data_IF_442898747592
#
_entry.id   IF_442898747592
#
_cell.length_a   1.000
_cell.length_b   1.000
_cell.length_c   1.000
_cell.angle_alpha   90.00
_cell.angle_beta   90.00
_cell.angle_gamma   90.00
#
_symmetry.space_group_name_H-M   'P 1'
#
loop_
_entity.id
_entity.type
_entity.pdbx_description
1 polymer ?
#
# COMPACT_ATOMS: atom_id res chain seq x y z
N UNK A 1 8.94 15.60 4.47
CA UNK A 1 10.15 15.20 4.57
C UNK A 1 9.75 13.35 4.50
N UNK A 2 10.49 12.66 3.38
CA UNK A 2 9.97 11.39 3.52
C UNK A 2 10.65 10.43 4.57
N UNK A 3 9.55 10.32 5.68
CA UNK A 3 10.07 9.69 6.89
C UNK A 3 10.13 8.23 6.62
N UNK A 4 11.08 7.61 6.03
CA UNK A 4 11.32 6.30 5.55
C UNK A 4 12.27 5.67 6.40
N UNK A 5 11.71 4.41 7.33
CA UNK A 5 12.77 4.08 8.51
C UNK A 5 12.90 2.60 7.52
N UNK A 6 14.71 2.98 7.02
CA UNK A 6 15.07 1.91 5.74
C UNK A 6 15.48 0.39 6.90
N UNK A 7 15.63 0.51 8.06
CA UNK A 7 15.52 -0.76 9.26
C UNK A 7 14.69 -1.13 9.48
N UNK A 8 13.41 -1.07 9.19
CA UNK A 8 11.94 -1.52 9.12
C UNK A 8 12.01 -3.10 8.75
N UNK A 9 11.80 -4.21 9.29
CA UNK A 9 11.77 -5.06 8.51
C UNK A 9 10.44 -5.46 7.83
N UNK A 10 9.81 -4.48 7.92
CA UNK A 10 8.35 -5.02 7.15
C UNK A 10 9.30 -4.60 5.62
N UNK A 11 9.59 -3.48 5.52
CA UNK A 11 10.27 -2.82 4.19
C UNK A 11 11.41 -3.98 3.54
N UNK A 12 11.84 -5.01 4.58
CA UNK A 12 12.17 -5.68 3.90
C UNK A 12 11.70 -7.02 3.20
N UNK A 13 10.66 -7.34 4.10
CA UNK A 13 9.72 -8.29 3.97
C UNK A 13 9.35 -8.41 2.11
N UNK A 14 8.48 -6.75 2.13
CA UNK A 14 7.67 -6.58 1.01
C UNK A 14 8.29 -6.43 -0.13
N UNK A 15 9.99 -6.22 -0.11
CA UNK A 15 11.20 -6.59 -1.35
C UNK A 15 10.95 -7.91 -1.79
N UNK A 16 11.15 -8.78 -0.24
CA UNK A 16 11.40 -9.99 -0.91
C UNK A 16 10.43 -10.90 -1.72
N UNK A 17 9.28 -10.46 -0.53
CA UNK A 17 7.51 -11.01 -0.72
C UNK A 17 7.36 -11.08 -2.48
N UNK A 18 7.13 -9.37 -3.35
CA UNK A 18 7.02 -9.35 -4.44
C UNK A 18 8.12 -10.14 -5.16
N UNK A 19 9.05 -10.31 -4.80
CA UNK A 19 10.27 -11.34 -5.53
C UNK A 19 9.86 -12.76 -5.41
N UNK A 20 9.27 -13.26 -4.71
CA UNK A 20 9.30 -14.82 -4.55
C UNK A 20 7.85 -15.30 -5.04
N UNK A 21 7.85 -16.19 -5.91
CA UNK A 21 6.53 -16.89 -5.73
C UNK A 21 6.17 -17.65 -4.59
N UNK A 22 7.03 -18.39 -3.83
CA UNK A 22 6.46 -19.23 -2.64
C UNK A 22 5.97 -18.05 -1.36
N UNK A 23 6.86 -17.19 -1.45
CA UNK A 23 6.89 -16.62 -0.17
C UNK A 23 5.12 -15.62 -0.71
N UNK A 24 4.94 -14.98 -2.03
CA UNK A 24 3.76 -14.60 -2.34
C UNK A 24 2.82 -15.36 -2.04
N UNK A 25 2.37 -16.95 -1.99
CA UNK A 25 1.66 -18.13 -2.01
C UNK A 25 1.61 -17.70 -0.76
N UNK A 26 2.62 -17.51 0.25
CA UNK A 26 2.19 -17.89 1.98
C UNK A 26 1.84 -16.74 2.67
N UNK A 27 1.95 -15.00 1.42
CA UNK A 27 1.53 -14.22 1.86
C UNK A 27 -0.48 -14.47 2.81
N UNK A 28 -0.88 -14.49 1.82
CA UNK A 28 -2.32 -14.91 1.91
C UNK A 28 -2.79 -16.30 2.94
N UNK A 29 -1.64 -17.59 3.10
CA UNK A 29 -2.07 -18.23 3.86
C UNK A 29 -1.56 -18.64 5.04
N UNK A 30 -0.17 -17.91 5.56
CA UNK A 30 0.34 -17.86 6.24
C UNK A 30 1.21 -16.69 6.27
N UNK A 31 0.72 -15.18 6.75
CA UNK A 31 1.28 -14.04 7.31
C UNK A 31 1.94 -13.73 8.41
N UNK A 32 1.63 -14.89 9.43
CA UNK A 32 1.57 -14.95 10.47
C UNK A 32 3.59 -15.16 10.73
N UNK A 33 3.45 -16.45 9.66
CA UNK A 33 4.18 -16.94 9.94
C UNK A 33 5.51 -16.21 9.35
N UNK A 34 5.52 -15.61 7.71
CA UNK A 34 6.13 -14.68 7.24
C UNK A 34 6.68 -13.86 7.71
N UNK A 35 5.80 -13.15 8.80
CA UNK A 35 5.82 -11.47 9.44
C UNK A 35 7.70 -12.50 10.47
N UNK A 36 6.80 -13.10 11.66
CA UNK A 36 7.85 -13.94 12.39
C UNK A 36 9.11 -14.30 11.65
N UNK A 37 9.29 -14.48 10.91
CA UNK A 37 10.55 -15.10 9.57
C UNK A 37 11.57 -13.53 9.69
N UNK A 38 10.73 -12.89 9.16
CA UNK A 38 11.28 -11.66 8.92
C UNK A 38 11.75 -10.95 10.31
N UNK A 39 11.13 -10.80 10.81
CA UNK A 39 11.31 -10.23 12.47
C UNK A 39 10.66 -9.13 13.03
N UNK A 40 9.31 -9.06 12.29
CA UNK A 40 8.53 -7.85 12.07
C UNK A 40 8.35 -8.06 13.71
N UNK A 41 7.67 -7.00 14.36
CA UNK A 41 7.04 -6.27 15.36
C UNK A 41 5.93 -6.98 15.54
N UNK A 42 5.22 -7.09 16.49
CA UNK A 42 4.01 -6.60 16.92
C UNK A 42 2.87 -5.71 16.18
N UNK A 43 3.65 -4.74 16.28
CA UNK A 43 2.90 -3.55 15.88
C UNK A 43 2.71 -3.55 14.14
N UNK A 44 4.32 -3.79 13.70
CA UNK A 44 4.52 -4.04 12.44
C UNK A 44 3.49 -5.12 11.47
N UNK A 45 3.36 -6.02 12.19
CA UNK A 45 2.05 -7.18 12.10
C UNK A 45 0.69 -7.19 12.56
N UNK A 46 0.10 -6.03 12.95
CA UNK A 46 -0.71 -5.61 13.32
C UNK A 46 -1.35 -4.79 12.23
N UNK A 47 -0.53 -3.51 12.01
CA UNK A 47 -0.57 -2.87 11.15
C UNK A 47 -0.93 -3.14 9.72
N UNK A 48 0.20 -4.12 9.86
CA UNK A 48 0.16 -5.14 8.04
C UNK A 48 -1.25 -5.63 8.10
N UNK A 49 -1.55 -6.44 8.91
CA UNK A 49 -2.99 -6.96 9.16
C UNK A 49 -4.17 -6.92 8.73
N UNK A 50 -4.22 -5.67 9.35
CA UNK A 50 -5.20 -4.68 9.19
C UNK A 50 -5.38 -3.78 7.64
N UNK A 51 -4.10 -3.51 7.58
CA UNK A 51 -4.05 -2.67 6.16
C UNK A 51 -4.02 -0.84 6.87
N UNK A 52 -4.00 -0.98 8.05
CA UNK A 52 -3.43 0.43 8.05
C UNK A 52 -2.24 1.21 7.45
N UNK A 53 -2.52 1.79 6.23
CA UNK A 53 -2.38 2.74 5.84
C UNK A 53 -1.77 3.66 6.70
N UNK A 54 -2.02 4.13 7.66
CA UNK A 54 -2.08 5.52 8.19
C UNK A 54 -0.51 4.92 9.38
N UNK A 55 -1.25 4.68 10.05
CA UNK A 55 -0.16 3.08 10.97
C UNK A 55 1.42 2.79 10.04
N UNK A 56 1.04 1.91 9.13
CA UNK A 56 2.11 1.87 8.25
C UNK A 56 3.12 3.25 7.79
N UNK A 57 2.57 4.34 7.60
CA UNK A 57 3.24 5.66 7.31
C UNK A 57 3.89 6.07 8.54
N UNK A 58 3.74 5.80 9.31
CA UNK A 58 3.69 6.79 10.32
C UNK A 58 4.78 6.26 11.20
N UNK A 59 4.68 4.09 11.35
CA UNK A 59 6.11 3.64 11.41
C UNK A 59 6.77 3.72 10.40
N UNK A 60 7.09 4.17 9.43
CA UNK A 60 8.18 4.18 8.20
C UNK A 60 8.42 3.82 7.34
N UNK A 61 7.32 2.54 7.11
CA UNK A 61 7.31 2.08 5.93
C UNK A 61 7.48 2.92 4.25
N UNK A 62 7.77 2.68 4.04
CA UNK A 62 8.29 3.05 2.42
C UNK A 62 7.36 3.85 1.76
N UNK A 63 6.79 4.62 0.91
CA UNK A 63 5.83 4.99 -0.08
C UNK A 63 5.71 4.16 -0.87
N UNK A 64 6.25 3.70 -1.50
CA UNK A 64 6.34 2.83 -2.68
C UNK A 64 5.75 1.57 -2.28
N UNK A 65 6.36 0.82 -1.13
CA UNK A 65 5.41 -0.56 -0.78
C UNK A 65 4.18 -0.41 -0.56
N UNK A 66 3.48 0.65 0.18
CA UNK A 66 1.88 0.88 0.48
C UNK A 66 1.15 0.34 -0.64
N UNK A 67 1.40 0.75 -2.19
CA UNK A 67 0.55 0.34 -3.14
C UNK A 67 0.52 -1.00 -3.20
N UNK A 68 1.75 -1.46 -3.25
CA UNK A 68 2.16 -3.02 -3.57
C UNK A 68 1.83 -4.23 -2.05
N UNK A 69 1.91 -3.66 -1.06
CA UNK A 69 1.09 -4.39 0.03
C UNK A 69 -0.37 -4.50 -0.37
N UNK A 70 -1.29 -3.43 -0.53
CA UNK A 70 -2.60 -3.20 -0.99
C UNK A 70 -2.09 -4.45 -2.29
N UNK A 71 -2.10 -4.18 -3.29
CA UNK A 71 -1.91 -5.18 -4.48
C UNK A 71 -1.78 -6.65 -3.91
N UNK A 72 -0.88 -6.78 -2.83
CA UNK A 72 -0.45 -8.43 -2.32
C UNK A 72 -1.94 -8.94 -1.73
N UNK A 73 -2.95 -8.04 -0.99
CA UNK A 73 -3.45 -8.32 -0.86
C UNK A 73 -5.07 -8.21 -1.76
N UNK A 74 -5.68 -7.67 -2.03
CA UNK A 74 -6.68 -7.46 -2.76
C UNK A 74 -6.56 -8.04 -4.62
N UNK A 75 -5.51 -8.62 -5.10
CA UNK A 75 -4.73 -8.74 -5.86
C UNK A 75 -4.49 -8.00 -7.12
N UNK A 76 -4.37 -8.37 -8.40
CA UNK A 76 -4.04 -7.44 -9.42
C UNK A 76 -5.89 -7.44 -10.14
N UNK A 77 -6.76 -7.52 -9.76
CA UNK A 77 -8.12 -7.39 -10.28
C UNK A 77 -8.25 -5.93 -9.35
N UNK A 78 -7.58 -5.28 -8.63
CA UNK A 78 -7.65 -3.64 -8.28
C UNK A 78 -6.90 -3.33 -9.21
N UNK A 79 -6.32 -3.56 -10.28
CA UNK A 79 -6.20 -2.34 -11.51
C UNK A 79 -6.84 -2.69 -12.15
N UNK A 80 -8.24 -3.13 -12.56
CA UNK A 80 -9.35 -2.14 -12.87
C UNK A 80 -9.53 -0.37 -12.28
N UNK A 81 -9.54 0.56 -13.39
CA UNK A 81 -9.66 1.88 -12.97
C UNK A 81 -11.37 1.81 -12.25
N UNK A 82 -11.27 1.23 -11.19
CA UNK A 82 -12.29 1.38 -10.76
C UNK A 82 -12.80 0.98 -9.12
N UNK A 83 -11.53 0.95 -8.53
CA UNK A 83 -11.41 1.28 -7.07
C UNK A 83 -11.74 1.76 -5.96
N UNK A 84 -12.61 0.94 -5.04
CA UNK A 84 -13.01 1.88 -3.59
C UNK A 84 -11.98 2.68 -2.57
N UNK A 85 -10.46 2.04 -3.37
CA UNK A 85 -9.33 2.91 -2.99
C UNK A 85 -9.23 4.44 -3.16
N UNK A 86 -9.91 4.72 -4.52
CA UNK A 86 -9.82 6.24 -4.76
C UNK A 86 -11.18 6.96 -3.80
N UNK A 87 -12.16 5.92 -3.57
CA UNK A 87 -13.16 6.99 -2.26
C UNK A 87 -12.46 6.65 -1.06
N UNK A 88 -11.69 5.71 -0.44
CA UNK A 88 -11.22 5.34 0.79
C UNK A 88 -9.50 7.08 0.37
N UNK A 89 -9.29 7.45 -0.35
CA UNK A 89 -8.26 8.48 -0.45
C UNK A 89 -9.02 9.90 -0.67
N UNK A 90 -10.34 9.55 -1.58
CA UNK A 90 -11.10 10.95 -1.02
C UNK A 90 -11.78 11.49 -0.07
N UNK A 91 -12.22 10.29 1.06
CA UNK A 91 -12.75 10.28 2.62
C UNK A 91 -11.44 11.32 3.20
N UNK A 92 -10.16 11.20 2.82
CA UNK A 92 -9.02 10.84 3.79
C UNK A 92 -8.70 12.22 3.45
N UNK A 93 -8.47 12.59 2.18
CA UNK A 93 -8.21 14.08 1.80
C UNK A 93 -8.86 14.35 0.05
N UNK A 94 -10.21 15.58 0.78
CA UNK A 94 -11.45 15.89 -0.05
C UNK A 94 -10.18 17.08 -0.90
N UNK A 95 -9.97 17.90 -0.07
CA UNK A 95 -9.76 19.35 -1.16
C UNK A 95 -7.97 18.92 -2.28
N UNK A 96 -7.73 17.88 -1.92
CA UNK A 96 -6.65 16.99 -3.30
C UNK A 96 -7.26 16.49 -4.61
N UNK A 97 -8.56 15.69 -3.92
CA UNK A 97 -9.02 15.15 -4.82
C UNK A 97 -10.31 16.41 -5.88
N UNK A 98 -10.29 17.46 -5.58
CA UNK A 98 -10.82 18.09 -6.33
C UNK A 98 -10.62 19.34 -6.94
N UNK A 99 -8.71 19.31 -6.96
CA UNK A 99 -7.63 19.57 -7.75
C UNK A 99 -7.31 18.73 -9.08
N UNK A 100 -7.50 17.57 -8.55
CA UNK A 100 -7.43 16.51 -9.31
C UNK A 100 -8.48 16.04 -10.68
N UNK A 101 -9.27 16.32 -10.25
CA UNK A 101 -10.70 16.55 -10.89
C UNK A 101 -10.71 17.90 -11.88
N UNK A 102 -9.92 19.00 -11.10
CA UNK A 102 -9.89 20.55 -12.47
C UNK A 102 -9.18 20.59 -13.35
N UNK A 103 -7.97 19.50 -13.08
CA UNK A 103 -6.52 18.91 -14.27
C UNK A 103 -7.66 18.29 -15.03
N UNK A 104 -7.93 17.01 -15.17
CA UNK A 104 -8.79 16.47 -15.61
C UNK A 104 -9.75 17.01 -16.76
N UNK A 105 -10.60 18.03 -16.47
CA UNK A 105 -12.04 18.72 -17.18
C UNK A 105 -10.64 19.66 -17.99
N UNK A 106 -9.41 20.06 -17.34
CA UNK A 106 -8.69 21.11 -18.56
C UNK A 106 -8.23 20.26 -19.49
N UNK A 107 -7.80 19.14 -18.96
CA UNK A 107 -6.96 18.37 -19.85
C UNK A 107 -8.33 17.79 -21.09
N UNK A 108 -9.22 17.50 -20.82
CA UNK A 108 -10.16 17.07 -22.02
C UNK A 108 -10.78 18.39 -22.89
N UNK A 109 -10.63 19.25 -22.34
CA UNK A 109 -11.36 20.81 -22.73
C UNK A 109 -10.12 21.12 -24.16
N UNK A 110 -9.01 21.04 -24.03
CA UNK A 110 -7.49 21.13 -24.50
C UNK A 110 -7.14 20.29 -25.99
N UNK A 111 -7.71 19.58 -25.75
CA UNK A 111 -7.84 18.30 -27.37
C UNK A 111 -9.38 18.61 -27.82
N UNK A 112 -9.72 19.77 -28.42
CA UNK A 112 -11.02 20.18 -29.56
C UNK A 112 -10.32 20.66 -30.60
#
# INVERSE_FOLDING_TARGET
MERCDKTLPLNEMIFYVRRDAALRARWLTDLAGLAREFGLGQAEYEALRDRDVRRLNEMGVHQYYIPQILRLFYGASANSNAHPALEAYRKAYPEEAAASDQLQARLARGQG
#
